data_IF_225677810209
#
_entry.id   IF_225677810209
#
_cell.length_a   1.000
_cell.length_b   1.000
_cell.length_c   1.000
_cell.angle_alpha   90.00
_cell.angle_beta   90.00
_cell.angle_gamma   90.00
#
_symmetry.space_group_name_H-M   'P 1'
#
loop_
_entity.id
_entity.type
_entity.pdbx_description
1 polymer ?
#
# COMPACT_ATOMS: atom_id res chain seq x y z
N UNK A 1 19.25 -32.81 -4.61
CA UNK A 1 18.23 -33.08 -4.33
C UNK A 1 18.25 -31.73 -2.79
N UNK A 2 17.47 -30.89 -2.68
CA UNK A 2 17.98 -29.76 -1.59
C UNK A 2 16.19 -30.25 -0.82
N UNK A 3 16.86 -30.33 0.63
CA UNK A 3 15.64 -30.97 1.36
C UNK A 3 14.16 -29.80 1.17
N UNK A 4 13.15 -30.21 1.24
CA UNK A 4 11.87 -29.95 1.59
C UNK A 4 12.05 -29.36 3.03
N UNK A 5 12.27 -28.19 3.30
CA UNK A 5 11.92 -26.94 4.59
C UNK A 5 10.34 -27.89 5.02
N UNK A 6 10.74 -28.03 6.06
CA UNK A 6 9.58 -28.54 7.37
C UNK A 6 8.57 -26.92 6.95
N UNK A 7 7.43 -27.15 6.10
CA UNK A 7 6.79 -25.90 5.66
C UNK A 7 6.18 -25.08 6.80
N UNK A 8 6.70 -23.79 6.91
CA UNK A 8 6.17 -23.30 7.87
C UNK A 8 4.80 -22.91 7.66
N UNK A 9 3.61 -23.55 8.43
CA UNK A 9 1.99 -23.33 8.22
C UNK A 9 1.74 -21.97 8.21
N UNK A 10 1.45 -21.50 6.84
CA UNK A 10 1.13 -20.40 6.61
C UNK A 10 -0.55 -19.76 7.04
N UNK A 11 -1.06 -19.02 7.76
CA UNK A 11 -2.29 -18.58 8.16
C UNK A 11 -3.12 -18.02 7.47
N UNK A 12 -2.26 -17.05 6.35
CA UNK A 12 -2.79 -16.13 4.75
C UNK A 12 -2.74 -17.22 3.78
N UNK A 13 -3.42 -16.78 2.85
CA UNK A 13 -3.27 -16.68 1.44
C UNK A 13 -2.49 -16.21 0.58
N UNK A 14 -2.55 -14.68 1.18
CA UNK A 14 -1.70 -13.81 0.72
C UNK A 14 -1.33 -12.79 1.42
N UNK A 15 -0.34 -11.70 1.48
CA UNK A 15 0.19 -10.92 2.32
C UNK A 15 -0.04 -9.47 1.02
N UNK A 16 -0.87 -9.07 2.03
CA UNK A 16 -0.80 -7.44 1.31
C UNK A 16 -0.20 -6.17 1.90
N UNK A 17 1.19 -6.26 1.16
CA UNK A 17 2.28 -5.28 1.98
C UNK A 17 1.45 -3.88 1.59
N UNK A 18 1.45 -3.01 2.56
CA UNK A 18 2.12 -1.56 2.00
C UNK A 18 2.45 -0.19 3.39
N UNK A 19 3.13 0.57 2.22
CA UNK A 19 4.37 1.49 3.02
C UNK A 19 3.72 2.83 2.53
N UNK A 20 2.68 3.73 3.35
CA UNK A 20 2.26 5.06 2.76
C UNK A 20 3.44 6.01 2.85
N UNK A 21 3.53 6.88 1.86
CA UNK A 21 3.90 8.52 1.81
C UNK A 21 2.97 9.52 2.32
N UNK A 22 3.35 10.11 3.12
CA UNK A 22 2.35 11.59 3.58
C UNK A 22 2.99 12.52 4.02
N UNK A 23 2.07 13.43 4.09
CA UNK A 23 2.46 15.02 4.20
C UNK A 23 3.15 15.15 5.17
N UNK A 24 3.94 15.85 5.39
CA UNK A 24 5.37 16.24 6.13
C UNK A 24 6.14 17.49 6.11
N UNK A 25 6.59 18.28 6.96
CA UNK A 25 7.48 18.92 7.52
C UNK A 25 8.94 19.07 8.16
N UNK A 26 9.76 19.63 7.75
CA UNK A 26 10.97 20.07 8.81
C UNK A 26 10.72 20.05 9.81
N UNK A 27 11.20 19.38 10.39
CA UNK A 27 11.87 19.30 12.50
C UNK A 27 10.16 19.64 13.05
N UNK A 28 9.29 18.95 12.16
CA UNK A 28 7.65 19.32 13.14
C UNK A 28 6.94 18.21 12.62
N UNK A 29 6.10 17.83 13.15
CA UNK A 29 4.88 16.83 12.98
C UNK A 29 3.58 18.14 12.33
N UNK A 30 3.63 17.76 11.05
CA UNK A 30 2.38 18.51 10.23
C UNK A 30 0.87 17.84 10.69
N UNK A 31 -0.13 18.35 11.07
CA UNK A 31 -1.43 17.56 11.38
C UNK A 31 -2.46 18.51 11.03
N UNK A 32 -3.92 18.09 10.27
CA UNK A 32 -3.66 16.73 10.23
C UNK A 32 -2.76 16.12 9.11
N UNK A 33 -1.92 14.80 9.05
CA UNK A 33 -1.18 14.18 8.57
C UNK A 33 -2.03 13.72 7.14
N UNK A 34 -1.35 13.56 6.45
CA UNK A 34 -2.83 13.07 4.74
C UNK A 34 -1.57 11.85 3.93
N UNK A 35 -1.98 11.10 3.75
CA UNK A 35 -1.62 9.96 2.95
C UNK A 35 -1.60 10.70 1.34
N UNK A 36 -0.37 11.18 0.96
CA UNK A 36 -0.06 11.48 -0.18
C UNK A 36 0.00 10.34 -1.97
N UNK A 37 0.44 9.14 -0.62
CA UNK A 37 0.78 8.18 -2.43
C UNK A 37 0.32 6.81 -1.52
N UNK A 38 -0.10 5.78 -1.86
CA UNK A 38 -0.68 4.53 -1.23
C UNK A 38 -0.07 3.69 -2.53
N UNK A 39 0.88 3.01 -2.15
CA UNK A 39 1.29 1.56 -2.69
C UNK A 39 0.96 0.47 -2.51
N UNK A 40 0.54 -0.78 -2.74
CA UNK A 40 0.22 -1.42 -2.34
C UNK A 40 0.72 -2.92 -3.12
N UNK A 41 1.46 -4.06 -2.47
CA UNK A 41 2.02 -4.82 -3.24
C UNK A 41 1.27 -6.60 -2.48
N UNK A 42 0.53 -7.27 -3.44
CA UNK A 42 -0.32 -8.00 -3.34
C UNK A 42 0.61 -9.49 -3.18
N UNK A 43 1.49 -10.42 -2.05
CA UNK A 43 2.35 -11.27 -2.18
C UNK A 43 1.92 -12.58 -1.87
N UNK A 44 1.71 -13.54 -2.63
CA UNK A 44 1.70 -15.20 -2.34
C UNK A 44 2.18 -15.33 -1.36
N UNK A 45 1.83 -16.12 -0.24
CA UNK A 45 2.41 -16.72 1.39
C UNK A 45 2.77 -17.45 1.10
N UNK A 46 2.81 -19.02 -0.07
CA UNK A 46 3.20 -19.66 -0.21
C UNK A 46 4.80 -19.74 -0.90
N UNK A 47 4.92 -18.87 -1.72
CA UNK A 47 5.95 -19.02 -2.72
C UNK A 47 6.55 -17.59 -2.06
N UNK A 48 6.39 -16.53 -1.31
CA UNK A 48 7.00 -15.35 -1.40
C UNK A 48 6.85 -14.48 -2.70
N UNK A 49 5.75 -14.60 -3.62
CA UNK A 49 6.28 -14.01 -4.88
C UNK A 49 5.21 -13.07 -5.29
N UNK A 50 5.50 -11.82 -5.79
CA UNK A 50 4.77 -10.65 -5.92
C UNK A 50 3.98 -11.24 -7.06
N UNK A 51 2.32 -11.05 -6.90
CA UNK A 51 1.27 -11.62 -7.95
C UNK A 51 0.94 -10.31 -8.30
N UNK A 52 0.49 -9.24 -7.58
CA UNK A 52 0.31 -8.00 -8.29
C UNK A 52 0.40 -6.70 -7.26
N UNK A 53 0.34 -5.46 -8.36
CA UNK A 53 1.02 -4.13 -7.34
C UNK A 53 -0.23 -3.54 -7.91
N UNK A 54 -0.43 -2.42 -6.97
CA UNK A 54 -1.05 -1.15 -6.97
C UNK A 54 -0.55 0.09 -6.06
N UNK A 55 -0.59 1.27 -7.02
CA UNK A 55 -0.36 2.33 -6.71
C UNK A 55 -0.87 3.90 -7.08
N UNK A 56 -0.91 4.66 -6.52
CA UNK A 56 -1.98 5.43 -6.50
C UNK A 56 -1.25 7.15 -5.40
N UNK A 57 -1.32 7.90 -6.20
CA UNK A 57 -0.91 9.23 -5.77
C UNK A 57 -2.57 9.66 -5.07
N UNK A 58 -2.43 10.53 -4.25
CA UNK A 58 -3.37 11.20 -3.36
C UNK A 58 -3.47 12.17 -3.30
N UNK A 59 -4.41 13.45 -3.47
CA UNK A 59 -4.42 14.62 -3.41
C UNK A 59 -5.40 15.14 -2.00
N UNK A 60 -4.21 15.51 -0.93
CA UNK A 60 -4.48 16.31 -0.19
C UNK A 60 -5.12 17.49 -0.13
N UNK A 61 -6.66 17.66 0.98
CA UNK A 61 -7.62 18.33 1.34
C UNK A 61 -7.09 19.53 2.39
N UNK A 62 -6.19 19.26 3.56
CA UNK A 62 -5.95 20.08 3.96
C UNK A 62 -4.35 20.88 4.04
N UNK A 63 -3.66 20.25 3.89
CA UNK A 63 -2.32 21.00 3.21
C UNK A 63 -2.01 20.06 1.54
N UNK A 64 -2.75 21.23 0.94
CA UNK A 64 -3.00 20.82 -0.86
C UNK A 64 -1.41 21.24 -1.65
N UNK A 65 -0.59 21.67 -1.02
CA UNK A 65 0.69 22.30 -1.19
C UNK A 65 1.81 21.38 -0.37
N UNK A 66 2.65 20.50 -1.27
CA UNK A 66 3.47 19.73 -0.31
C UNK A 66 5.01 20.99 -0.03
N UNK A 67 5.16 20.87 0.98
CA UNK A 67 6.56 21.38 1.27
C UNK A 67 7.63 21.27 0.66
N UNK A 68 8.79 21.99 0.08
CA UNK A 68 9.99 21.56 -0.51
C UNK A 68 10.93 20.09 0.51
N UNK A 69 11.02 20.29 1.76
CA UNK A 69 10.89 18.96 2.56
C UNK A 69 10.61 17.59 2.18
N UNK A 70 8.87 17.65 2.29
CA UNK A 70 8.51 16.79 2.03
C UNK A 70 8.40 16.16 0.46
N UNK A 71 8.31 17.09 -0.72
CA UNK A 71 8.65 16.46 -1.95
C UNK A 71 10.66 16.02 -2.12
N UNK A 72 11.60 16.48 -1.44
CA UNK A 72 12.78 15.94 -1.54
C UNK A 72 12.83 14.82 -0.71
N UNK A 73 11.96 14.37 0.75
CA UNK A 73 12.50 13.42 0.98
C UNK A 73 11.77 11.66 0.46
N UNK A 74 10.45 12.31 -0.43
CA UNK A 74 9.45 11.52 -0.65
C UNK A 74 9.38 10.71 -2.76
N UNK A 75 10.31 12.17 -3.20
CA UNK A 75 10.50 12.16 -4.03
C UNK A 75 9.57 12.69 -4.86
N UNK A 76 8.05 12.66 -4.46
CA UNK A 76 6.57 12.94 -4.90
C UNK A 76 6.70 14.84 -5.44
N UNK A 77 6.19 14.71 -6.58
CA UNK A 77 6.32 15.83 -7.25
C UNK A 77 4.69 16.13 -7.22
N UNK A 78 4.36 17.92 -6.80
CA UNK A 78 3.17 18.47 -6.73
C UNK A 78 2.27 18.36 -7.45
N UNK A 79 3.13 17.91 -8.96
CA UNK A 79 2.02 17.48 -10.36
C UNK A 79 1.31 16.30 -9.90
N UNK A 80 2.22 15.15 -9.32
CA UNK A 80 1.87 13.82 -9.54
C UNK A 80 0.73 14.02 -8.10
N UNK A 81 0.27 14.41 -7.07
CA UNK A 81 -0.74 14.81 -6.30
C UNK A 81 -2.29 15.85 -6.87
N UNK A 82 -1.79 16.57 -7.54
CA UNK A 82 -2.64 17.85 -7.90
C UNK A 82 -3.59 17.16 -8.57
N UNK A 83 -3.29 16.48 -9.80
CA UNK A 83 -3.98 15.73 -11.15
C UNK A 83 -4.70 14.38 -10.43
N UNK A 84 -4.80 13.78 -9.09
CA UNK A 84 -5.18 12.35 -8.61
C UNK A 84 -6.13 12.54 -7.79
N UNK A 85 -6.17 11.33 -7.43
CA UNK A 85 -7.77 10.95 -6.93
C UNK A 85 -7.86 11.43 -5.50
N UNK A 86 -8.80 11.57 -4.84
CA UNK A 86 -9.38 11.67 -3.06
C UNK A 86 -9.12 10.37 -2.30
N UNK A 87 -8.35 10.48 -1.11
CA UNK A 87 -7.94 9.26 -0.52
C UNK A 87 -9.54 8.15 -0.35
N UNK A 88 -10.64 9.04 -0.61
CA UNK A 88 -11.68 7.84 -0.71
C UNK A 88 -12.30 7.34 -1.94
N UNK A 89 -11.72 7.71 -2.86
CA UNK A 89 -11.33 6.91 -4.11
C UNK A 89 -10.17 6.02 -4.29
N UNK A 90 -9.17 6.49 -3.86
CA UNK A 90 -8.19 5.55 -3.69
C UNK A 90 -8.27 4.18 -3.09
N UNK A 91 -8.88 4.54 -1.61
CA UNK A 91 -9.77 2.96 -1.24
C UNK A 91 -10.40 2.34 -1.97
N UNK A 92 -11.47 2.96 -2.89
CA UNK A 92 -12.25 1.88 -3.57
C UNK A 92 -11.49 1.39 -4.57
N UNK A 93 -10.63 2.14 -5.32
CA UNK A 93 -9.64 1.67 -6.77
C UNK A 93 -8.75 0.37 -5.58
N UNK A 94 -8.30 0.33 -4.41
CA UNK A 94 -7.32 -0.86 -4.30
C UNK A 94 -8.08 -1.79 -3.38
N UNK A 95 -9.58 -1.29 -2.86
CA UNK A 95 -10.81 -2.81 -2.48
C UNK A 95 -11.02 -3.24 -3.99
N UNK A 96 -11.11 -2.66 -5.14
CA UNK A 96 -11.15 -3.11 -6.23
C UNK A 96 -10.29 -3.65 -6.86
N UNK A 97 -8.86 -3.31 -6.55
CA UNK A 97 -7.70 -4.25 -7.22
C UNK A 97 -7.66 -5.33 -6.42
N UNK A 98 -7.46 -5.44 -5.17
CA UNK A 98 -7.26 -6.34 -3.91
C UNK A 98 -8.60 -7.77 -4.92
N UNK A 99 -9.67 -7.33 -4.80
CA UNK A 99 -10.59 -8.30 -5.50
C UNK A 99 -10.77 -8.84 -6.28
N UNK A 100 -10.15 -8.36 -7.57
CA UNK A 100 -9.39 -8.65 -8.91
C UNK A 100 -8.57 -9.63 -8.45
N UNK A 101 -7.44 -9.04 -8.15
CA UNK A 101 -6.15 -10.14 -8.08
C UNK A 101 -6.13 -11.18 -7.15
N UNK A 102 -7.23 -11.06 -6.62
CA UNK A 102 -7.96 -12.33 -5.52
C UNK A 102 -8.81 -13.82 -5.99
N UNK A 103 -9.31 -13.03 -7.14
CA UNK A 103 -10.44 -13.32 -7.31
C UNK A 103 -9.94 -14.87 -8.18
N UNK A 104 -8.56 -15.44 -8.57
CA UNK A 104 -8.31 -16.92 -9.31
C UNK A 104 -8.02 -17.41 -8.09
N UNK A 105 -8.03 -17.19 -6.81
CA UNK A 105 -7.13 -18.01 -5.79
C UNK A 105 -8.12 -19.42 -5.74
N UNK A 106 -8.46 -19.45 -6.60
CA UNK A 106 -9.35 -21.14 -6.40
C UNK A 106 -10.90 -21.33 -5.43
N UNK A 107 -10.55 -22.50 -6.02
CA UNK A 107 -12.44 -22.91 -5.07
C UNK A 107 -12.12 -22.68 -3.41
N UNK A 108 -11.46 -22.23 -2.51
CA UNK A 108 -11.70 -21.80 -1.18
C UNK A 108 -12.76 -20.58 -0.96
N UNK A 109 -13.53 -20.98 -0.63
CA UNK A 109 -15.02 -20.42 0.27
C UNK A 109 -14.79 -18.84 0.73
N UNK A 110 -13.40 -18.69 1.06
CA UNK A 110 -13.12 -17.59 1.67
C UNK A 110 -11.44 -17.20 1.62
N UNK A 111 -10.98 -16.48 0.66
CA UNK A 111 -9.66 -16.02 0.65
C UNK A 111 -9.07 -15.26 2.07
N UNK A 112 -7.85 -15.50 2.70
CA UNK A 112 -7.96 -14.79 3.84
C UNK A 112 -6.12 -14.50 3.73
N UNK A 113 -6.66 -12.71 4.21
CA UNK A 113 -5.22 -11.69 3.77
C UNK A 113 -4.64 -11.47 5.13
N UNK A 114 -3.47 -10.76 5.22
CA UNK A 114 -3.06 -10.02 6.64
C UNK A 114 -2.09 -8.81 5.95
N UNK A 115 -2.66 -7.73 6.37
CA UNK A 115 -1.61 -6.56 5.75
C UNK A 115 -0.18 -6.63 6.83
N UNK A 116 0.87 -5.82 5.66
CA UNK A 116 1.68 -6.03 5.79
C UNK A 116 2.59 -4.40 6.16
N UNK A 117 3.26 -4.10 7.15
CA UNK A 117 3.66 -2.92 7.32
C UNK A 117 4.93 -3.38 7.63
N UNK A 118 6.02 -1.92 7.72
CA UNK A 118 7.36 -1.73 8.26
C UNK A 118 7.32 -0.18 9.55
N UNK A 119 6.64 -1.13 10.34
CA UNK A 119 6.41 -0.53 11.72
C UNK A 119 4.57 -0.07 11.99
N UNK A 120 4.03 0.45 12.86
CA UNK A 120 3.25 0.58 12.89
C UNK A 120 2.81 1.89 12.65
N UNK A 121 3.15 2.92 12.02
CA UNK A 121 2.97 4.06 11.69
C UNK A 121 1.92 4.08 10.68
N UNK A 122 2.09 3.50 9.85
CA UNK A 122 1.15 3.15 8.21
C UNK A 122 -0.62 2.73 8.57
#
# INVERSE_FOLDING_TARGET
>A
MAARGQGLEQDFDFFVVVDFEATCVKDARIFPQEIIEFPAVLVDSATGRIESTFRRYVRPKHHPVLTQFCRELTGIRQEDVDGNVDLGEALWLHDTWLKAATAGAGNKRRVRLAIVSWGDWD
#
